data_IF_470239951009
#
_entry.id   IF_470239951009
#
_cell.length_a   1.000
_cell.length_b   1.000
_cell.length_c   1.000
_cell.angle_alpha   90.00
_cell.angle_beta   90.00
_cell.angle_gamma   90.00
#
_symmetry.space_group_name_H-M   'P 1'
#
loop_
_entity.id
_entity.type
_entity.pdbx_description
1 polymer ?
#
# COMPACT_ATOMS: atom_id res chain seq x y z
N UNK A 1 11.82 -38.26 -7.94
CA UNK A 1 12.27 -37.43 -7.44
C UNK A 1 12.89 -36.39 -8.33
N UNK A 2 12.71 -36.19 -9.44
CA UNK A 2 13.13 -35.03 -10.50
C UNK A 2 12.33 -34.49 -10.89
N UNK A 3 10.93 -34.41 -10.64
CA UNK A 3 9.98 -33.32 -11.05
C UNK A 3 9.65 -32.37 -9.89
N UNK A 4 10.03 -32.94 -8.06
CA UNK A 4 9.77 -32.06 -7.37
C UNK A 4 10.79 -31.02 -7.21
N UNK A 5 12.21 -31.59 -7.71
CA UNK A 5 13.27 -30.33 -8.09
C UNK A 5 12.84 -29.18 -8.75
N UNK A 6 12.42 -29.48 -9.99
CA UNK A 6 11.91 -28.69 -11.22
C UNK A 6 10.67 -28.16 -10.21
N UNK A 7 9.25 -28.07 -10.28
CA UNK A 7 8.74 -27.41 -9.04
C UNK A 7 9.63 -26.42 -8.12
N UNK A 8 10.11 -26.88 -7.15
CA UNK A 8 11.27 -26.09 -5.70
C UNK A 8 12.04 -25.40 -6.71
N UNK A 9 12.05 -25.65 -7.78
CA UNK A 9 13.33 -24.75 -8.65
C UNK A 9 12.91 -23.61 -9.35
N UNK A 10 11.54 -23.82 -9.88
CA UNK A 10 10.32 -22.88 -10.50
C UNK A 10 9.82 -21.91 -9.22
N UNK A 11 9.84 -22.33 -8.17
CA UNK A 11 9.19 -21.61 -6.67
C UNK A 11 10.17 -20.54 -6.23
N UNK A 12 11.43 -21.09 -6.30
CA UNK A 12 12.71 -20.17 -6.00
C UNK A 12 12.87 -19.25 -7.03
N UNK A 13 12.24 -19.50 -7.85
CA UNK A 13 12.75 -18.05 -9.02
C UNK A 13 11.47 -17.37 -9.64
N UNK A 14 10.31 -17.51 -8.38
CA UNK A 14 9.31 -16.20 -7.90
C UNK A 14 9.96 -15.29 -7.70
N UNK A 15 9.65 -14.10 -8.18
CA UNK A 15 10.26 -13.06 -8.07
C UNK A 15 10.03 -12.67 -6.01
N UNK A 16 10.51 -13.50 -5.73
CA UNK A 16 10.58 -13.28 -3.93
C UNK A 16 10.74 -12.19 -3.54
N UNK A 17 12.20 -11.25 -4.22
CA UNK A 17 12.19 -10.04 -3.89
C UNK A 17 11.48 -8.83 -3.72
N UNK A 18 11.11 -9.11 -5.63
CA UNK A 18 9.58 -7.78 -5.23
C UNK A 18 9.00 -8.09 -4.36
N UNK A 19 8.06 -9.33 -4.22
CA UNK A 19 6.75 -9.55 -3.15
C UNK A 19 7.53 -9.48 -1.84
N UNK A 20 8.76 -9.47 -0.98
CA UNK A 20 9.38 -8.93 0.18
C UNK A 20 9.35 -6.96 -0.18
N UNK A 21 9.50 -6.71 -1.00
CA UNK A 21 9.30 -5.02 -1.39
C UNK A 21 8.08 -5.01 -1.41
N UNK A 22 7.01 -5.65 -1.65
CA UNK A 22 5.90 -5.07 -1.65
C UNK A 22 5.09 -5.31 -0.25
N UNK A 23 5.41 -6.52 0.29
CA UNK A 23 4.66 -6.79 2.04
C UNK A 23 5.53 -5.86 2.54
N UNK A 24 6.40 -5.80 2.58
CA UNK A 24 7.49 -4.41 3.85
C UNK A 24 6.56 -3.07 3.13
N UNK A 25 6.43 -2.80 2.25
CA UNK A 25 5.55 -1.45 1.65
C UNK A 25 4.48 -1.23 2.31
N UNK A 26 3.54 -2.42 2.66
CA UNK A 26 2.54 -2.54 2.86
C UNK A 26 2.19 -2.92 4.20
N UNK A 27 3.06 -3.05 4.81
CA UNK A 27 3.32 -3.41 6.60
C UNK A 27 3.79 -1.22 7.14
N UNK A 28 4.76 -1.48 6.25
CA UNK A 28 4.78 0.28 6.48
C UNK A 28 3.53 0.94 5.96
N UNK A 29 3.08 1.05 5.54
CA UNK A 29 1.57 2.19 5.52
C UNK A 29 0.94 1.62 6.26
N UNK A 30 0.83 0.49 7.05
CA UNK A 30 -0.25 -0.19 8.05
C UNK A 30 0.29 0.43 9.24
N UNK A 31 1.98 0.60 9.85
CA UNK A 31 2.17 1.03 10.75
C UNK A 31 1.88 2.82 10.51
N UNK A 32 2.14 3.74 9.55
CA UNK A 32 1.46 4.86 9.30
C UNK A 32 -0.03 5.03 9.64
N UNK A 33 -0.85 4.09 9.29
CA UNK A 33 -2.63 4.16 9.85
C UNK A 33 -2.44 4.04 11.24
N UNK A 34 -1.36 3.06 12.06
CA UNK A 34 -1.82 3.08 13.55
C UNK A 34 -1.40 4.32 14.16
N UNK A 35 -0.42 5.17 13.27
CA UNK A 35 -0.30 6.40 13.94
C UNK A 35 -0.78 7.36 13.79
N UNK A 36 -1.73 7.70 12.63
CA UNK A 36 -2.89 8.32 12.12
C UNK A 36 -3.60 7.95 12.65
N UNK A 37 -4.06 7.50 13.35
CA UNK A 37 -5.76 6.78 13.94
C UNK A 37 -5.20 7.04 15.36
N UNK A 38 -4.26 7.26 16.37
CA UNK A 38 -3.88 7.63 17.38
C UNK A 38 -3.96 9.72 17.12
N UNK A 39 -3.42 9.83 16.09
CA UNK A 39 -3.35 11.56 16.35
C UNK A 39 -4.75 11.99 16.44
N UNK A 40 -5.70 11.51 15.24
CA UNK A 40 -7.12 11.77 15.16
C UNK A 40 -8.05 11.35 16.21
N UNK A 41 -7.36 10.64 16.86
CA UNK A 41 -8.48 10.23 18.17
C UNK A 41 -8.09 11.16 19.21
N UNK A 42 -6.82 11.60 19.40
CA UNK A 42 -6.67 12.02 20.45
C UNK A 42 -7.06 13.71 20.86
N UNK A 43 -7.14 13.59 19.08
CA UNK A 43 -7.47 15.29 18.83
C UNK A 43 -9.30 15.36 18.97
N UNK A 44 -9.91 14.18 18.79
CA UNK A 44 -11.17 14.00 19.21
C UNK A 44 -12.65 15.00 18.31
N UNK A 45 -12.42 16.78 18.69
CA UNK A 45 -13.34 17.05 17.99
C UNK A 45 -13.01 17.55 16.64
N UNK A 46 -11.83 17.50 16.16
CA UNK A 46 -11.31 17.33 14.67
C UNK A 46 -10.82 16.27 13.57
N UNK A 47 -12.22 15.47 13.86
CA UNK A 47 -12.36 13.83 13.63
C UNK A 47 -12.21 14.22 12.19
N UNK A 48 -13.89 15.01 12.13
CA UNK A 48 -14.10 14.86 10.44
C UNK A 48 -13.05 15.75 9.39
N UNK A 49 -12.49 16.83 10.07
CA UNK A 49 -11.75 17.34 9.33
C UNK A 49 -10.53 16.47 9.21
N UNK A 50 -9.84 15.87 9.95
CA UNK A 50 -9.02 14.95 9.75
C UNK A 50 -8.99 13.40 8.44
N UNK A 51 -10.31 12.81 8.96
CA UNK A 51 -10.77 12.06 8.12
C UNK A 51 -11.23 12.67 6.66
N UNK A 52 -11.71 14.06 6.22
CA UNK A 52 -11.43 14.67 5.27
C UNK A 52 -10.28 14.73 4.30
N UNK A 53 -9.33 15.34 5.23
CA UNK A 53 -8.00 15.18 4.95
C UNK A 53 -7.14 14.31 4.61
N UNK A 54 -7.19 13.17 4.84
CA UNK A 54 -6.53 11.73 4.71
C UNK A 54 -7.69 10.88 3.27
N UNK A 55 -8.81 11.38 3.39
CA UNK A 55 -9.08 10.76 2.03
C UNK A 55 -8.98 11.64 0.67
N UNK A 56 -8.91 13.09 0.95
CA UNK A 56 -8.01 13.61 0.10
C UNK A 56 -6.78 13.69 -0.25
N UNK A 57 -6.31 13.05 0.54
CA UNK A 57 -4.27 12.97 0.49
C UNK A 57 -4.66 11.91 -0.77
N UNK A 58 -5.60 10.34 0.03
CA UNK A 58 -5.73 9.17 -1.25
C UNK A 58 -5.79 9.22 -2.01
N UNK A 59 -7.07 10.33 -2.31
CA UNK A 59 -7.05 10.48 -4.11
C UNK A 59 -6.28 11.24 -4.24
N UNK A 60 -5.73 11.92 -3.82
CA UNK A 60 -4.61 12.89 -4.66
C UNK A 60 -3.40 11.82 -5.29
N UNK A 61 -3.30 10.76 -4.06
CA UNK A 61 -2.00 9.70 -4.75
C UNK A 61 -2.55 8.94 -5.90
N UNK A 62 -4.16 8.53 -5.64
CA UNK A 62 -5.13 8.04 -6.80
C UNK A 62 -4.60 8.24 -7.69
N UNK A 63 -4.86 9.79 -8.43
CA UNK A 63 -4.64 10.34 -9.08
C UNK A 63 -3.74 10.77 -10.08
N UNK A 64 -2.48 10.61 -9.03
CA UNK A 64 -0.85 10.86 -9.71
C UNK A 64 -0.73 9.54 -10.13
N UNK A 65 -0.95 8.15 -9.61
CA UNK A 65 -0.86 6.60 -9.96
C UNK A 65 -1.62 6.57 -11.44
N UNK A 66 -2.98 6.98 -11.72
CA UNK A 66 -3.82 7.14 -13.05
C UNK A 66 -3.08 7.91 -14.42
N UNK A 67 -2.24 9.04 -13.82
CA UNK A 67 -1.93 9.91 -14.61
C UNK A 67 -0.76 9.45 -14.91
N UNK A 68 -0.11 8.69 -14.30
CA UNK A 68 1.48 8.53 -14.48
C UNK A 68 1.03 6.96 -15.68
N UNK A 69 0.24 5.93 -14.90
CA UNK A 69 -0.13 4.98 -15.93
C UNK A 69 -0.88 5.48 -17.24
N UNK A 70 -1.55 6.41 -17.45
CA UNK A 70 -1.61 6.59 -18.93
C UNK A 70 -0.98 6.73 -19.61
N UNK A 71 0.15 7.42 -18.88
CA UNK A 71 1.49 8.11 -19.98
C UNK A 71 2.41 7.40 -20.49
N UNK A 72 2.43 6.08 -19.83
CA UNK A 72 3.86 5.28 -19.60
C UNK A 72 2.95 3.69 -20.18
N UNK A 73 2.30 4.14 -21.41
CA UNK A 73 1.07 2.56 -21.93
C UNK A 73 2.81 1.85 -22.84
N UNK A 74 4.03 2.69 -23.33
CA UNK A 74 4.52 1.85 -24.11
C UNK A 74 6.25 1.43 -23.89
N UNK A 75 6.39 1.97 -22.78
CA UNK A 75 7.66 2.15 -22.00
C UNK A 75 7.64 0.62 -20.36
N UNK A 76 7.59 -0.53 -21.09
CA UNK A 76 8.08 -1.40 -19.73
C UNK A 76 9.42 -1.01 -19.20
N UNK A 77 9.96 -0.68 -18.08
CA UNK A 77 10.78 -1.08 -17.62
C UNK A 77 11.72 0.14 -16.73
N UNK A 78 10.94 1.02 -16.56
CA UNK A 78 11.44 2.79 -15.30
C UNK A 78 11.25 1.45 -13.63
N UNK A 79 12.38 1.87 -13.27
CA UNK A 79 12.27 2.00 -11.70
C UNK A 79 11.12 2.73 -10.45
N UNK A 80 11.04 3.47 -11.59
CA UNK A 80 9.66 4.48 -11.26
C UNK A 80 8.60 4.13 -11.03
N UNK A 81 8.05 2.83 -12.37
CA UNK A 81 7.55 1.80 -12.40
C UNK A 81 6.80 1.24 -10.71
N UNK A 82 8.39 0.44 -10.82
CA UNK A 82 8.25 -0.44 -9.37
C UNK A 82 8.31 0.42 -8.11
N UNK A 83 8.37 1.70 -7.75
CA UNK A 83 8.28 3.11 -6.87
C UNK A 83 6.44 3.31 -6.64
N UNK A 84 5.81 3.73 -7.92
CA UNK A 84 4.30 3.20 -8.22
C UNK A 84 4.36 2.24 -7.39
N UNK A 85 4.29 1.08 -7.73
CA UNK A 85 3.74 -0.17 -7.57
C UNK A 85 3.91 -0.11 -5.52
N UNK A 86 5.06 -0.13 -5.52
CA UNK A 86 5.30 0.55 -3.38
C UNK A 86 4.08 1.60 -3.24
N UNK A 87 4.21 2.53 -4.01
CA UNK A 87 3.23 3.81 -3.41
C UNK A 87 1.82 3.22 -2.96
N UNK A 88 1.29 2.36 -4.52
CA UNK A 88 0.15 1.81 -4.21
C UNK A 88 0.03 0.74 -3.27
N UNK A 89 1.12 0.05 -2.34
CA UNK A 89 0.89 -1.03 -1.71
C UNK A 89 0.83 -0.53 -0.45
N UNK A 90 1.45 1.21 -0.17
CA UNK A 90 1.89 1.57 0.98
C UNK A 90 0.19 2.51 1.19
N UNK A 91 -0.14 2.45 0.09
CA UNK A 91 -1.86 3.28 -0.45
C UNK A 91 -2.47 2.60 0.44
N UNK A 92 -2.82 0.98 0.20
CA UNK A 92 -3.86 -0.17 0.57
C UNK A 92 -3.34 -0.60 2.05
N UNK A 93 -1.77 0.04 2.42
CA UNK A 93 -1.48 -0.55 3.53
C UNK A 93 -2.17 0.51 4.74
N UNK A 94 -2.54 1.92 4.21
CA UNK A 94 -2.95 2.61 5.07
C UNK A 94 -4.17 2.63 5.10
N UNK A 95 -4.86 2.62 4.03
CA UNK A 95 -6.49 1.95 3.88
C UNK A 95 -6.77 0.87 5.07
N UNK A 96 -6.27 -0.23 5.11
CA UNK A 96 -6.23 -1.43 5.59
C UNK A 96 -6.18 -1.50 7.45
N UNK A 97 -5.21 -0.54 7.13
CA UNK A 97 -4.80 -0.08 8.94
C UNK A 97 -5.85 0.79 9.27
N UNK A 98 -6.26 1.29 8.65
CA UNK A 98 -7.79 2.64 9.19
C UNK A 98 -8.94 1.84 9.50
N UNK A 99 -9.34 0.86 8.29
CA UNK A 99 -10.50 0.23 8.66
C UNK A 99 -10.67 -0.70 9.96
N UNK A 100 -8.92 -1.46 10.04
CA UNK A 100 -9.28 -2.34 10.96
C UNK A 100 -9.09 -1.26 12.30
N UNK A 101 -8.68 -0.32 12.81
CA UNK A 101 -8.68 0.29 13.82
C UNK A 101 -10.16 1.02 14.10
N UNK A 102 -10.78 1.61 12.86
CA UNK A 102 -12.11 1.94 12.74
C UNK A 102 -13.16 0.74 13.46
N UNK A 103 -12.97 -0.52 13.11
CA UNK A 103 -13.27 -1.77 13.34
C UNK A 103 -13.74 -2.26 15.11
N UNK A 104 -11.92 -1.92 15.39
CA UNK A 104 -12.06 -2.09 16.80
C UNK A 104 -13.02 -1.02 17.40
N UNK A 105 -13.18 0.47 16.82
CA UNK A 105 -14.01 1.42 17.78
C UNK A 105 -15.35 1.05 17.73
N UNK A 106 -15.79 0.68 16.85
CA UNK A 106 -17.03 0.51 16.17
C UNK A 106 -17.39 -1.12 17.13
N UNK A 107 -16.99 -1.24 17.53
CA UNK A 107 -17.76 -2.70 18.53
C UNK A 107 -18.00 -2.05 20.19
#
# INVERSE_FOLDING_TARGET
MHYIKIYLKSLSIFNLDNFNIYSLSLLFGFFISTGLSTITTQTGDWSIIAAATIVTSQEIISKVIYRVKSKEYGTNGSAFQNCLKCCNAIKIGILYGLLVDAFKLGS
#
